data_IF_938484316966
#
_entry.id   IF_938484316966
#
_cell.length_a   1.000
_cell.length_b   1.000
_cell.length_c   1.000
_cell.angle_alpha   90.00
_cell.angle_beta   90.00
_cell.angle_gamma   90.00
#
_symmetry.space_group_name_H-M   'P 1'
#
loop_
_entity.id
_entity.type
_entity.pdbx_description
1 polymer ?
#
# COMPACT_ATOMS: atom_id res chain seq x y z
N UNK A 1 1.97 -24.60 -13.97
CA UNK A 1 3.11 -23.67 -12.92
C UNK A 1 2.70 -23.15 -11.86
N UNK A 2 2.35 -24.13 -10.89
CA UNK A 2 1.65 -22.99 -9.75
C UNK A 2 2.86 -22.37 -8.91
N UNK A 3 3.06 -21.23 -8.45
CA UNK A 3 3.66 -20.31 -8.14
C UNK A 3 2.80 -19.93 -6.58
N UNK A 4 3.99 -20.57 -6.00
CA UNK A 4 3.35 -19.93 -4.16
C UNK A 4 4.53 -18.73 -3.89
N UNK A 5 3.84 -17.20 -3.58
CA UNK A 5 4.79 -16.29 -3.23
C UNK A 5 4.68 -16.37 -1.88
N UNK A 6 5.88 -16.71 -0.84
CA UNK A 6 6.04 -16.17 0.07
C UNK A 6 7.03 -15.01 0.49
N UNK A 7 6.61 -13.87 1.40
CA UNK A 7 7.81 -12.76 1.36
C UNK A 7 7.92 -12.83 3.07
N UNK A 8 9.46 -12.90 3.45
CA UNK A 8 10.04 -13.43 4.84
C UNK A 8 11.65 -12.18 4.67
N UNK A 9 11.62 -11.64 5.88
CA UNK A 9 12.76 -10.74 6.00
C UNK A 9 13.64 -11.75 6.95
N UNK A 10 14.88 -11.39 6.18
CA UNK A 10 16.24 -12.43 6.51
C UNK A 10 16.44 -11.62 8.56
N UNK A 11 16.38 -12.79 9.35
CA UNK A 11 17.25 -12.43 10.43
C UNK A 11 18.41 -12.05 10.54
N UNK A 12 18.93 -11.62 11.59
CA UNK A 12 20.42 -10.62 11.45
C UNK A 12 21.51 -12.30 11.43
N UNK A 13 21.17 -13.45 12.12
CA UNK A 13 22.19 -14.88 11.83
C UNK A 13 21.96 -15.51 10.21
N UNK A 14 21.40 -14.60 9.32
CA UNK A 14 20.90 -15.11 7.99
C UNK A 14 20.30 -16.46 7.64
N UNK A 15 19.59 -16.87 8.28
CA UNK A 15 19.03 -18.32 8.41
C UNK A 15 17.83 -18.05 8.13
N UNK A 16 16.98 -18.35 7.33
CA UNK A 16 15.49 -18.35 7.17
C UNK A 16 14.69 -19.98 6.82
N UNK A 17 13.71 -20.15 7.86
CA UNK A 17 12.80 -21.01 7.92
C UNK A 17 11.66 -21.18 7.29
N UNK A 18 11.24 -21.57 6.37
CA UNK A 18 10.17 -22.38 5.85
C UNK A 18 9.06 -23.32 6.27
N UNK A 19 7.87 -23.01 7.07
CA UNK A 19 7.18 -23.68 7.53
C UNK A 19 5.73 -23.64 6.90
N UNK A 20 4.85 -24.71 6.77
CA UNK A 20 3.72 -24.41 6.68
C UNK A 20 3.60 -25.06 5.28
N UNK A 21 4.49 -24.97 4.42
CA UNK A 21 3.96 -25.14 2.55
C UNK A 21 3.30 -26.47 2.65
N UNK A 22 2.61 -26.26 1.29
CA UNK A 22 1.42 -27.11 0.99
C UNK A 22 2.30 -27.88 0.08
N UNK A 23 3.54 -29.08 0.47
CA UNK A 23 4.07 -29.55 -0.11
C UNK A 23 3.95 -31.11 0.21
N UNK A 24 4.12 -31.89 -0.42
CA UNK A 24 3.72 -33.70 0.29
C UNK A 24 5.41 -34.17 -0.15
N UNK A 25 5.63 -35.34 0.70
CA UNK A 25 6.42 -36.69 0.24
C UNK A 25 6.92 -36.72 -1.14
N UNK A 26 7.68 -36.56 -1.46
CA UNK A 26 8.29 -36.57 -3.14
C UNK A 26 7.68 -35.84 -3.99
N UNK A 27 7.39 -34.73 -3.77
CA UNK A 27 7.23 -33.47 -4.64
C UNK A 27 8.80 -32.80 -4.91
N UNK A 28 8.39 -32.86 -6.13
CA UNK A 28 9.97 -31.58 -6.92
C UNK A 28 9.48 -30.10 -6.56
N UNK A 29 10.22 -29.62 -5.63
CA UNK A 29 10.35 -28.15 -5.52
C UNK A 29 10.92 -27.09 -6.27
N UNK A 30 10.87 -26.30 -7.03
CA UNK A 30 12.03 -24.94 -7.15
C UNK A 30 11.58 -23.85 -6.17
N UNK A 31 12.80 -23.50 -5.72
CA UNK A 31 12.70 -21.66 -4.74
C UNK A 31 13.94 -20.98 -5.34
N UNK A 32 12.78 -19.37 -6.02
CA UNK A 32 13.99 -18.63 -6.36
C UNK A 32 13.82 -17.34 -5.35
N UNK A 33 15.08 -17.16 -4.89
CA UNK A 33 15.21 -16.36 -3.70
C UNK A 33 15.20 -14.72 -4.74
N UNK A 34 14.43 -14.12 -4.34
CA UNK A 34 14.89 -12.14 -5.20
C UNK A 34 15.46 -11.34 -4.24
N UNK A 35 16.10 -10.77 -4.28
CA UNK A 35 16.16 -10.07 -3.37
C UNK A 35 15.90 -8.32 -3.45
N UNK A 36 14.42 -8.99 -3.14
CA UNK A 36 13.69 -7.07 -3.62
C UNK A 36 15.01 -6.18 -2.83
N UNK A 37 14.81 -4.83 -3.78
CA UNK A 37 15.28 -3.50 -3.53
C UNK A 37 14.99 -3.23 -2.15
N UNK A 38 15.43 -2.80 -1.07
CA UNK A 38 15.09 -1.94 0.31
C UNK A 38 14.26 -0.98 -0.06
N UNK A 39 12.71 -1.46 -0.23
CA UNK A 39 12.17 -0.40 -0.29
C UNK A 39 12.27 0.29 1.25
N UNK A 40 13.17 1.44 0.75
CA UNK A 40 13.21 2.56 1.91
C UNK A 40 11.42 2.40 1.58
N UNK A 41 10.86 1.70 3.22
CA UNK A 41 9.98 2.74 3.44
C UNK A 41 9.91 4.06 3.17
N UNK A 42 9.52 4.59 1.95
CA UNK A 42 9.30 5.83 2.39
C UNK A 42 9.07 6.26 3.45
N UNK A 43 10.27 6.71 4.50
CA UNK A 43 10.31 7.87 5.49
C UNK A 43 9.46 9.05 5.16
N UNK A 44 8.66 9.13 5.52
CA UNK A 44 7.65 9.71 4.91
C UNK A 44 8.10 11.18 4.23
N UNK A 45 7.99 11.74 2.93
CA UNK A 45 9.25 12.17 1.97
C UNK A 45 8.41 13.48 3.09
N UNK A 46 9.83 14.11 3.45
CA UNK A 46 9.44 15.06 4.09
C UNK A 46 8.73 16.74 3.30
N UNK A 47 7.82 16.50 2.37
CA UNK A 47 7.40 17.19 1.30
C UNK A 47 6.03 16.49 1.43
N UNK A 48 5.25 17.63 1.41
CA UNK A 48 3.45 16.84 1.68
C UNK A 48 2.87 16.60 0.54
N UNK A 49 3.50 15.34 -0.06
CA UNK A 49 2.84 15.01 -1.64
C UNK A 49 1.36 15.07 -1.76
N UNK A 50 0.87 14.83 -0.40
CA UNK A 50 -1.18 14.91 -0.10
C UNK A 50 -0.61 15.64 1.66
N UNK A 51 -1.25 17.16 1.52
CA UNK A 51 -1.18 18.13 2.66
C UNK A 51 -2.42 17.14 3.82
N UNK A 52 -2.89 16.64 3.22
CA UNK A 52 -4.99 16.22 3.69
C UNK A 52 -4.46 15.00 3.96
N UNK A 53 -3.53 14.07 3.69
CA UNK A 53 -3.16 12.14 4.27
C UNK A 53 -3.60 12.48 5.45
N UNK A 54 -4.24 11.43 5.88
CA UNK A 54 -4.32 11.27 7.75
C UNK A 54 -5.89 12.43 8.24
N UNK A 55 -5.54 13.40 7.89
CA UNK A 55 -6.14 14.45 8.33
C UNK A 55 -7.75 14.54 8.59
N UNK A 56 -8.44 13.82 9.92
CA UNK A 56 -10.06 14.14 10.54
C UNK A 56 -9.87 15.18 10.48
N UNK A 57 -11.51 15.80 10.47
CA UNK A 57 -12.80 15.03 10.04
C UNK A 57 -12.91 15.22 8.03
N UNK A 58 -13.05 14.03 7.50
CA UNK A 58 -13.20 14.20 6.22
C UNK A 58 -15.17 13.97 5.83
N UNK A 59 -15.63 14.70 6.81
CA UNK A 59 -17.19 14.74 6.52
C UNK A 59 -17.47 15.90 6.46
N UNK A 60 -18.29 15.83 5.17
CA UNK A 60 -18.96 17.26 4.58
C UNK A 60 -20.47 16.80 4.62
N UNK A 61 -21.58 17.50 5.03
CA UNK A 61 -22.50 16.77 5.09
C UNK A 61 -24.05 16.99 4.14
N UNK A 62 -23.04 18.11 3.33
CA UNK A 62 -23.50 18.28 1.85
C UNK A 62 -22.60 18.67 1.01
N UNK A 63 -22.14 17.79 0.30
CA UNK A 63 -21.10 17.66 -0.76
C UNK A 63 -21.35 18.18 -2.04
N UNK A 64 -22.58 18.42 -2.38
CA UNK A 64 -23.34 18.81 -3.33
C UNK A 64 -23.61 20.26 -3.39
N UNK A 65 -23.88 21.03 -2.32
CA UNK A 65 -24.05 22.14 -1.95
C UNK A 65 -23.10 23.24 -3.29
N UNK A 66 -23.77 24.22 -3.81
CA UNK A 66 -22.99 24.79 -4.36
C UNK A 66 -22.11 25.76 -3.60
N UNK A 67 -21.09 26.37 -3.65
CA UNK A 67 -19.87 26.88 -3.06
C UNK A 67 -20.03 27.99 -2.55
N UNK A 68 -20.78 29.01 -3.36
CA UNK A 68 -21.56 30.04 -3.43
C UNK A 68 -22.90 30.40 -3.47
N UNK A 69 -23.85 31.33 -2.68
CA UNK A 69 -24.62 31.84 -3.25
C UNK A 69 -25.30 31.51 -5.42
N UNK A 70 -26.37 31.27 -5.16
CA UNK A 70 -26.96 31.06 -6.69
C UNK A 70 -26.88 32.41 -7.14
N UNK A 71 -27.23 33.89 -6.54
CA UNK A 71 -26.89 35.11 -6.95
C UNK A 71 -25.63 35.11 -7.40
N UNK A 72 -24.51 34.94 -6.89
CA UNK A 72 -23.31 34.58 -7.32
C UNK A 72 -23.05 34.19 -8.19
N UNK A 73 -23.71 33.68 -9.59
CA UNK A 73 -23.28 32.63 -10.47
C UNK A 73 -23.37 33.83 -11.73
N UNK A 74 -21.83 33.76 -12.34
CA UNK A 74 -21.84 34.38 -13.51
C UNK A 74 -22.83 34.09 -14.70
N UNK A 75 -23.59 33.25 -14.90
CA UNK A 75 -24.35 32.90 -15.49
C UNK A 75 -26.28 33.80 -15.41
N UNK A 76 -25.95 33.94 -14.45
CA UNK A 76 -27.19 35.10 -14.09
C UNK A 76 -26.99 36.38 -14.35
N UNK A 77 -25.83 36.81 -14.23
CA UNK A 77 -25.68 38.18 -14.75
C UNK A 77 -25.60 38.38 -15.86
#
# INVERSE_FOLDING_TARGET
MNVHKIAITFSEDGKLELTGLPFHAGDTVEIIFLKQPKQQQSSPTSSPEYPLHGKQPYHYDDPFEPAVPAEDWEVLK
#
